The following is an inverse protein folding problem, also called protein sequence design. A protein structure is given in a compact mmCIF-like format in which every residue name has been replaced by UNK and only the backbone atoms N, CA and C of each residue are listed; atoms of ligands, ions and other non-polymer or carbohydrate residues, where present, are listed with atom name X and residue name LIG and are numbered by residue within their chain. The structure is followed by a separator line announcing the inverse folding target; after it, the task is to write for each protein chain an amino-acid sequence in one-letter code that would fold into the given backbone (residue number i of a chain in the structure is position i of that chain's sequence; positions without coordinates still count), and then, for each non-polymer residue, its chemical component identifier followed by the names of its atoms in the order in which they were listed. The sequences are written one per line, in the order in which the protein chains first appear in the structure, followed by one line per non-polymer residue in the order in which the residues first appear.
data_IF_185919084299
#
_entry.id   IF_185919084299
#
_cell.length_a   1.000
_cell.length_b   1.000
_cell.length_c   1.000
_cell.angle_alpha   90.00
_cell.angle_beta   90.00
_cell.angle_gamma   90.00
#
_symmetry.space_group_name_H-M   'P 1'
#
loop_
_entity.id
_entity.type
_entity.pdbx_description
1 polymer ?
#
# COMPACT_ATOMS: atom_id res chain seq x y z
N UNK A 1 5.63 -9.14 7.01
CA UNK A 1 6.22 -7.85 6.82
C UNK A 1 6.05 -7.54 4.81
N UNK A 2 4.78 -6.73 5.12
CA UNK A 2 4.21 -6.08 4.17
C UNK A 2 5.04 -4.92 3.40
N UNK A 3 5.77 -4.57 4.43
CA UNK A 3 7.23 -3.37 3.85
C UNK A 3 8.16 -4.04 3.19
N UNK A 4 8.70 -5.71 3.64
CA UNK A 4 9.93 -5.54 2.94
C UNK A 4 9.30 -6.22 1.55
N UNK A 5 8.37 -6.76 1.64
CA UNK A 5 7.67 -7.34 0.20
C UNK A 5 7.66 -6.32 -0.83
N UNK A 6 6.61 -5.08 -0.26
CA UNK A 6 6.82 -3.93 -1.24
C UNK A 6 7.95 -3.24 -1.57
N UNK A 7 9.05 -3.01 -1.05
CA UNK A 7 10.55 -3.06 -1.50
C UNK A 7 11.22 -3.74 -2.25
N UNK A 8 11.13 -5.40 -2.21
CA UNK A 8 11.56 -6.28 -3.15
C UNK A 8 10.69 -6.52 -4.67
N UNK A 9 9.55 -6.34 -3.94
CA UNK A 9 8.81 -6.62 -5.52
C UNK A 9 8.28 -5.66 -6.09
N UNK A 10 8.28 -4.52 -5.97
CA UNK A 10 7.71 -3.24 -6.53
C UNK A 10 8.30 -1.79 -6.42
N UNK A 11 9.52 -2.02 -5.33
CA UNK A 11 11.12 -1.02 -5.74
C UNK A 11 9.88 -0.04 -4.13
N UNK A 12 8.52 -0.19 -3.65
CA UNK A 12 8.32 0.44 -3.10
C UNK A 12 8.73 0.74 -1.66
N UNK A 13 8.95 2.02 -0.87
CA UNK A 13 9.65 2.20 -0.14
C UNK A 13 9.10 3.10 1.42
N UNK A 14 8.96 2.52 2.46
CA UNK A 14 8.24 2.83 3.29
C UNK A 14 8.18 4.54 3.65
N UNK A 15 9.22 5.08 2.65
CA UNK A 15 9.23 7.02 2.99
C UNK A 15 8.34 7.53 1.99
N UNK A 16 8.17 6.38 0.85
CA UNK A 16 7.42 6.71 -0.13
C UNK A 16 5.92 7.29 0.02
N UNK A 17 5.61 8.66 -0.71
CA UNK A 17 4.39 9.36 -0.16
C UNK A 17 3.55 8.68 -1.20
N UNK A 18 2.39 8.46 -1.05
CA UNK A 18 1.30 8.39 -1.78
C UNK A 18 0.07 9.12 -1.91
N UNK A 19 -0.11 9.43 -2.74
CA UNK A 19 -1.09 10.32 -3.11
C UNK A 19 -2.51 9.78 -4.08
N UNK A 20 -3.52 10.11 -3.13
CA UNK A 20 -4.64 9.72 -3.73
C UNK A 20 -5.36 10.82 -4.70
N UNK A 21 -5.60 10.32 -5.84
CA UNK A 21 -6.29 10.64 -7.05
C UNK A 21 -7.47 11.45 -6.75
N UNK A 22 -8.06 10.88 -5.58
CA UNK A 22 -9.56 10.99 -5.31
C UNK A 22 -9.91 12.15 -4.30
N UNK A 23 -8.94 11.63 -2.82
CA UNK A 23 -8.64 13.12 -2.29
C UNK A 23 -8.04 14.28 -2.29
N UNK A 24 -6.61 13.39 -2.70
CA UNK A 24 -5.71 14.64 -3.08
C UNK A 24 -4.79 14.55 -1.27
N UNK A 25 -5.30 13.32 -0.58
CA UNK A 25 -4.28 12.94 0.90
C UNK A 25 -2.94 12.54 0.18
N UNK A 26 -2.49 13.04 1.12
CA UNK A 26 -1.10 12.53 1.11
C UNK A 26 -0.76 11.35 2.40
N UNK A 27 -0.49 10.10 2.47
CA UNK A 27 -0.15 8.97 3.42
C UNK A 27 1.40 8.96 2.91
N UNK A 28 2.02 8.69 3.84
CA UNK A 28 3.52 7.98 3.73
C UNK A 28 3.09 6.08 3.68
N UNK A 29 3.91 5.57 2.84
CA UNK A 29 3.33 4.26 2.87
C UNK A 29 3.59 3.71 4.14
N UNK A 30 4.36 4.09 5.29
CA UNK A 30 5.08 3.82 6.49
C UNK A 30 3.47 3.96 7.43
N UNK A 31 2.97 5.07 6.95
CA UNK A 31 1.29 5.13 8.14
C UNK A 31 0.62 4.33 7.64
N UNK A 32 0.35 3.92 6.08
CA UNK A 32 -0.17 2.96 5.41
C UNK A 32 -0.51 2.33 6.39
N UNK A 33 0.60 1.38 6.15
CA UNK A 33 0.60 -0.01 6.81
C UNK A 33 0.83 -0.30 8.16
N UNK A 34 1.10 1.37 9.02
CA UNK A 34 0.67 0.75 11.17
C UNK A 34 -0.63 0.77 10.48
N UNK A 35 -1.37 1.79 9.83
CA UNK A 35 -2.84 1.35 10.22
C UNK A 35 -3.52 0.51 9.82
N UNK A 36 -3.37 -0.10 8.73
CA UNK A 36 -3.61 -1.75 7.92
C UNK A 36 -3.65 -2.86 9.14
N UNK A 37 -1.66 -2.57 9.85
CA UNK A 37 -1.68 -3.42 10.78
C UNK A 37 -2.42 -3.13 12.22
N UNK A 38 -2.77 -2.43 12.51
CA UNK A 38 -3.64 -2.46 13.49
C UNK A 38 -5.55 -2.30 13.34
N UNK A 39 -5.58 -2.77 11.89
CA UNK A 39 -7.12 -3.06 12.01
C UNK A 39 -6.69 -4.47 11.29
N UNK A 40 -5.50 -5.24 11.71
CA UNK A 40 -5.49 -6.73 11.43
C UNK A 40 -5.73 -6.98 10.20
N UNK A 41 -5.59 -6.05 9.11
CA UNK A 41 -5.40 -6.43 7.88
C UNK A 41 -4.77 -6.80 6.93
N UNK A 42 -3.27 -6.86 7.50
CA UNK A 42 -1.75 -7.18 6.73
C UNK A 42 -1.75 -8.38 6.00
N UNK A 43 -2.83 -9.57 6.17
CA UNK A 43 -2.39 -10.55 5.76
C UNK A 43 -3.57 -10.68 3.99
N UNK A 44 -4.57 -9.96 4.57
CA UNK A 44 -5.48 -9.88 3.48
C UNK A 44 -4.41 -8.43 2.43
N UNK A 45 -4.45 -7.28 2.67
CA UNK A 45 -3.10 -7.00 1.64
C UNK A 45 -2.03 -7.38 1.04
N UNK A 46 -1.33 -8.21 1.92
CA UNK A 46 0.09 -9.14 1.71
C UNK A 46 0.06 -9.85 0.38
N UNK A 47 -1.82 -10.77 0.34
CA UNK A 47 -2.43 -11.47 -0.21
C UNK A 47 -3.10 -10.76 -1.95
N UNK A 48 -3.58 -9.83 -1.46
CA UNK A 48 -3.78 -9.05 -2.52
C UNK A 48 -2.47 -8.49 -3.82
N UNK A 49 -1.61 -7.48 -2.78
CA UNK A 49 -0.19 -7.25 -3.62
C UNK A 49 0.39 -8.26 -4.29
N UNK A 50 0.12 -9.55 -3.59
CA UNK A 50 0.62 -11.10 -4.68
C UNK A 50 -0.10 -11.44 -5.48
N UNK A 51 -1.40 -11.06 -5.57
CA UNK A 51 -2.29 -11.51 -7.02
C UNK A 51 -2.03 -10.33 -7.55
N UNK A 52 -1.28 -9.26 -7.46
CA UNK A 52 -1.42 -8.08 -8.51
C UNK A 52 0.10 -7.70 -8.76
N UNK A 53 0.94 -8.36 -8.76
CA UNK A 53 2.35 -8.74 -9.01
C UNK A 53 2.87 -8.44 -10.02
N UNK A 54 1.69 -9.29 -10.96
CA UNK A 54 1.97 -8.95 -12.50
C UNK A 54 1.76 -7.88 -13.03
N UNK A 55 1.08 -6.75 -12.03
CA UNK A 55 1.03 -5.21 -12.49
C UNK A 55 2.38 -4.39 -12.59
N UNK A 56 2.86 -5.38 -11.53
CA UNK A 56 4.19 -4.66 -11.27
C UNK A 56 3.71 -2.98 -9.96
N UNK A 57 4.81 -2.17 -10.05
CA UNK A 57 5.12 -0.98 -9.40
C UNK A 57 3.68 -0.38 -9.52
N UNK A 58 3.05 0.15 -10.47
CA UNK A 58 1.78 0.48 -11.11
C UNK A 58 0.67 0.32 -10.58
N UNK A 59 0.30 -0.93 -10.10
CA UNK A 59 -0.34 -1.76 -10.07
C UNK A 59 -0.88 -1.44 -8.31
N UNK A 60 0.65 -1.95 -7.38
CA UNK A 60 0.52 -1.96 -5.96
C UNK A 60 0.12 -0.20 -5.78
N UNK A 61 0.89 0.87 -6.48
CA UNK A 61 0.39 1.88 -6.02
C UNK A 61 -1.23 2.30 -5.76
N UNK A 62 -1.88 1.86 -7.15
CA UNK A 62 -3.11 1.89 -7.11
C UNK A 62 -3.94 1.03 -5.84
N UNK A 63 -3.40 -0.20 -5.91
CA UNK A 63 -3.93 -0.63 -4.54
C UNK A 63 -3.74 -0.03 -3.38
N UNK A 64 -2.82 0.58 -2.94
CA UNK A 64 -2.41 1.05 -1.91
C UNK A 64 -3.05 2.22 -1.85
N UNK A 65 -2.89 3.39 -2.60
CA UNK A 65 -4.17 4.46 -2.86
C UNK A 65 -5.61 4.09 -2.72
N UNK A 66 -6.51 3.33 -3.00
CA UNK A 66 -7.06 2.48 -2.27
C UNK A 66 -7.28 2.20 -0.95
N UNK A 67 -6.64 1.79 -0.36
CA UNK A 67 -6.31 1.76 0.77
C UNK A 67 -6.78 2.77 1.83
N UNK A 68 -5.92 4.01 1.33
CA UNK A 68 -5.99 5.20 1.99
C UNK A 68 -6.56 5.81 1.69
N UNK A 69 -8.00 5.60 0.66
CA UNK A 69 -8.80 6.46 0.69
C UNK A 69 -10.26 5.83 1.58
N UNK A 70 -10.32 4.42 1.39
CA UNK A 70 -11.00 3.76 2.74
C UNK A 70 -11.14 4.05 3.98
N UNK A 71 -10.02 4.62 4.66
CA UNK A 71 -10.19 5.31 5.88
C UNK A 71 -10.70 6.12 6.20
N UNK A 72 -11.86 6.18 6.28
CA UNK A 72 -12.52 7.49 6.67
C UNK A 72 -13.64 7.02 7.32
#
# INVERSE_FOLDING_TARGET
MVEQYLQESFGIMREDILISPVTNKKVVVRELLLQVEREGSSENVLGTLQQIKGLGRKGAIVYLNGLSDQSK
#
